data_IF_794785676438
#
_entry.id   IF_794785676438
#
_cell.length_a   1.000
_cell.length_b   1.000
_cell.length_c   1.000
_cell.angle_alpha   90.00
_cell.angle_beta   90.00
_cell.angle_gamma   90.00
#
_symmetry.space_group_name_H-M   'P 1'
#
loop_
_entity.id
_entity.type
_entity.pdbx_description
1 polymer ?
#
# COMPACT_ATOMS: atom_id res chain seq x y z
N UNK A 1 -19.60 -6.18 -4.95
CA UNK A 1 -18.06 -5.74 -4.74
C UNK A 1 -17.23 -6.04 -6.05
N UNK A 2 -16.70 -4.89 -6.64
CA UNK A 2 -15.66 -5.42 -8.14
C UNK A 2 -14.51 -6.25 -7.85
N UNK A 3 -14.48 -7.32 -8.66
CA UNK A 3 -13.72 -8.21 -9.01
C UNK A 3 -12.78 -7.75 -9.82
N UNK A 4 -12.88 -8.09 -10.88
CA UNK A 4 -11.61 -7.92 -12.05
C UNK A 4 -11.70 -6.59 -12.46
N UNK A 5 -13.04 -5.87 -12.58
CA UNK A 5 -12.86 -4.59 -12.93
C UNK A 5 -12.20 -3.60 -11.36
N UNK A 6 -11.89 -4.02 -10.55
CA UNK A 6 -11.28 -3.48 -9.44
C UNK A 6 -9.69 -3.87 -9.69
N UNK A 7 -9.39 -5.14 -9.37
CA UNK A 7 -8.29 -6.12 -9.54
C UNK A 7 -7.59 -5.77 -10.93
N UNK A 8 -7.98 -5.24 -12.17
CA UNK A 8 -7.19 -4.70 -13.19
C UNK A 8 -6.87 -2.96 -13.49
N UNK A 9 -7.68 -2.32 -12.57
CA UNK A 9 -7.10 -0.90 -12.32
C UNK A 9 -5.81 -0.50 -10.96
N UNK A 10 -5.44 -1.95 -10.64
CA UNK A 10 -4.61 -2.04 -9.73
C UNK A 10 -2.80 -1.80 -10.01
N UNK A 11 -1.82 -0.77 -9.94
CA UNK A 11 -0.68 -0.73 -10.60
C UNK A 11 0.32 -1.45 -9.57
N UNK A 12 0.46 -2.30 -9.71
CA UNK A 12 1.96 -2.80 -9.39
C UNK A 12 3.24 -2.04 -9.25
N UNK A 13 4.07 -1.94 -7.83
CA UNK A 13 5.09 -0.89 -8.09
C UNK A 13 6.11 -1.86 -7.60
N UNK A 14 7.67 -1.51 -7.69
CA UNK A 14 8.51 -1.84 -6.78
C UNK A 14 8.81 -0.27 -5.88
N UNK A 15 9.14 0.02 -4.65
CA UNK A 15 9.91 1.07 -4.01
C UNK A 15 10.93 0.58 -3.21
N UNK A 16 11.31 1.75 -2.92
CA UNK A 16 12.49 1.81 -1.20
C UNK A 16 11.85 3.01 -0.19
N UNK A 17 11.53 2.31 1.13
CA UNK A 17 10.86 3.59 1.83
C UNK A 17 11.91 4.33 2.44
N UNK A 18 11.44 5.43 2.25
CA UNK A 18 12.28 6.90 2.62
C UNK A 18 11.46 6.81 4.11
N UNK A 19 12.90 5.84 4.50
CA UNK A 19 12.63 5.87 6.15
C UNK A 19 12.80 7.60 6.87
N UNK A 20 13.80 8.36 6.20
CA UNK A 20 14.15 9.52 7.03
C UNK A 20 13.05 10.48 6.30
N UNK A 21 12.18 10.51 5.89
CA UNK A 21 10.82 11.33 5.36
C UNK A 21 9.61 10.81 6.56
N UNK A 22 9.48 9.88 6.52
CA UNK A 22 8.81 9.02 7.42
C UNK A 22 9.64 8.95 8.41
N UNK A 23 10.50 9.61 9.32
CA UNK A 23 10.72 10.08 10.65
C UNK A 23 10.53 11.12 10.31
N UNK A 24 10.69 12.16 10.02
CA UNK A 24 10.55 13.47 9.67
C UNK A 24 9.04 13.81 9.83
N UNK A 25 8.20 13.50 9.16
CA UNK A 25 6.77 13.32 9.23
C UNK A 25 6.41 12.56 10.84
N UNK A 26 6.48 11.75 11.27
CA UNK A 26 6.22 11.36 12.32
C UNK A 26 6.93 11.89 13.70
N UNK A 27 7.74 12.34 13.47
CA UNK A 27 8.45 12.97 14.49
C UNK A 27 9.07 14.62 14.01
N UNK A 28 8.15 15.65 14.06
CA UNK A 28 8.17 16.79 13.05
C UNK A 28 9.01 18.07 14.12
N UNK A 29 9.42 17.49 15.67
CA UNK A 29 10.06 17.75 16.29
C UNK A 29 11.16 17.80 16.94
N UNK A 30 12.01 17.00 15.96
CA UNK A 30 13.09 15.92 16.25
C UNK A 30 14.45 16.95 15.99
N UNK A 31 14.42 17.43 15.59
CA UNK A 31 15.45 18.62 15.19
C UNK A 31 15.44 19.94 16.62
N UNK A 32 14.31 19.99 17.07
CA UNK A 32 14.31 21.21 18.40
C UNK A 32 15.06 20.48 19.57
N UNK A 33 15.39 19.11 19.72
CA UNK A 33 15.67 18.68 20.85
C UNK A 33 17.11 17.87 20.64
N UNK A 34 18.19 18.53 20.45
CA UNK A 34 19.33 17.95 20.45
C UNK A 34 19.87 16.31 21.08
N UNK A 35 20.15 15.62 20.40
CA UNK A 35 20.06 13.91 20.55
C UNK A 35 21.18 14.18 22.21
N UNK A 36 21.12 13.89 23.57
CA UNK A 36 22.29 13.70 24.51
C UNK A 36 23.55 12.81 24.50
N UNK A 37 24.07 13.30 24.70
CA UNK A 37 25.47 12.63 24.24
C UNK A 37 25.04 11.04 24.92
N UNK A 38 24.61 10.75 25.82
CA UNK A 38 24.13 9.52 26.55
C UNK A 38 22.96 8.93 25.61
N UNK A 39 22.70 9.19 24.19
CA UNK A 39 21.75 8.92 24.15
C UNK A 39 22.51 8.54 22.24
N UNK A 40 23.65 8.85 22.18
CA UNK A 40 24.65 8.92 20.67
C UNK A 40 24.14 7.59 19.65
N UNK A 41 24.78 6.47 21.00
CA UNK A 41 24.99 5.04 20.41
C UNK A 41 22.99 4.29 19.93
N UNK A 42 22.48 4.84 20.54
CA UNK A 42 21.21 4.29 20.17
C UNK A 42 20.32 5.06 18.93
N UNK A 43 20.93 6.39 18.78
CA UNK A 43 20.69 7.35 17.77
C UNK A 43 21.56 6.88 15.93
N UNK A 44 22.67 6.85 16.21
CA UNK A 44 23.52 5.61 15.50
C UNK A 44 23.09 4.42 14.61
N UNK A 45 22.62 3.22 16.24
CA UNK A 45 21.76 2.35 15.64
C UNK A 45 20.49 2.67 15.07
N UNK A 46 19.69 3.89 15.49
CA UNK A 46 18.11 4.04 15.07
C UNK A 46 18.64 4.35 13.04
N UNK A 47 19.60 5.06 12.72
CA UNK A 47 19.63 5.58 11.68
C UNK A 47 20.48 4.24 10.74
N UNK A 48 21.46 3.46 11.15
CA UNK A 48 21.45 2.17 10.66
C UNK A 48 20.78 1.24 10.47
N UNK A 49 19.74 1.02 11.25
CA UNK A 49 18.94 0.31 10.74
C UNK A 49 17.52 1.02 9.53
N UNK A 50 17.67 2.43 9.96
CA UNK A 50 16.89 3.26 9.00
C UNK A 50 17.41 2.60 7.33
N UNK A 51 18.89 3.03 7.56
CA UNK A 51 19.09 2.91 6.30
C UNK A 51 19.22 0.95 5.88
N UNK A 52 19.39 0.49 6.28
CA UNK A 52 19.23 -1.00 6.14
C UNK A 52 17.56 -1.34 5.57
N UNK A 53 16.21 -0.63 6.54
CA UNK A 53 15.41 -1.07 5.45
C UNK A 53 15.07 -0.13 4.40
N UNK A 54 15.57 1.05 4.21
CA UNK A 54 15.40 1.78 3.17
C UNK A 54 15.65 1.28 1.67
N UNK A 55 16.95 0.22 2.41
CA UNK A 55 17.43 -0.18 1.34
C UNK A 55 16.85 -1.23 0.67
N UNK A 56 16.16 -1.61 1.37
CA UNK A 56 15.15 -3.40 0.80
C UNK A 56 14.24 -2.57 -0.81
N UNK A 57 14.16 -2.72 -1.74
CA UNK A 57 13.32 -3.30 -2.55
C UNK A 57 12.13 -3.62 -2.25
N UNK A 58 10.84 -3.15 -1.47
CA UNK A 58 10.11 -3.53 -1.85
C UNK A 58 8.52 -3.72 -2.76
N UNK A 59 7.81 -4.44 -3.04
CA UNK A 59 6.88 -4.49 -3.86
C UNK A 59 5.18 -3.82 -3.34
N UNK A 60 4.39 -3.46 -3.88
CA UNK A 60 3.07 -3.12 -3.78
C UNK A 60 2.22 -2.03 -4.15
N UNK A 61 1.45 -1.26 -3.95
CA UNK A 61 1.11 -0.33 -4.47
C UNK A 61 0.91 1.02 -4.03
N UNK A 62 0.76 1.96 -4.56
CA UNK A 62 0.61 3.56 -4.23
C UNK A 62 -0.68 3.45 -3.72
N UNK A 63 -1.28 3.98 -1.83
CA UNK A 63 -2.34 4.27 -1.54
C UNK A 63 -2.99 4.99 -2.51
N UNK A 64 -2.70 6.01 -3.53
CA UNK A 64 -3.35 7.09 -3.76
C UNK A 64 -3.65 6.91 -5.28
N UNK A 65 -3.06 5.36 -5.68
CA UNK A 65 -3.79 4.93 -7.03
C UNK A 65 -4.75 4.06 -6.49
N UNK A 66 -4.59 3.51 -5.04
CA UNK A 66 -5.98 2.11 -5.00
C UNK A 66 -6.71 3.09 -4.91
N UNK A 67 -7.01 4.13 -4.02
CA UNK A 67 -8.02 5.30 -3.62
C UNK A 67 -8.75 5.58 -4.89
N UNK A 68 -8.30 6.43 -5.89
CA UNK A 68 -8.51 6.61 -6.93
C UNK A 68 -9.47 5.75 -7.87
N UNK A 69 -8.40 3.82 -8.13
CA UNK A 69 -8.92 3.17 -9.02
C UNK A 69 -10.41 2.51 -8.05
N UNK A 70 -10.74 2.89 -6.72
CA UNK A 70 -11.78 2.63 -5.98
C UNK A 70 -12.98 3.70 -6.11
N UNK A 71 -12.42 4.63 -6.43
CA UNK A 71 -13.77 5.54 -6.55
C UNK A 71 -13.84 6.00 -7.69
N UNK A 72 -13.24 5.95 -9.03
CA UNK A 72 -13.60 5.85 -10.18
C UNK A 72 -14.47 4.48 -10.63
N UNK A 73 -14.91 3.56 -9.81
CA UNK A 73 -15.57 2.22 -9.51
C UNK A 73 -17.39 3.03 -8.81
N UNK A 74 -17.06 4.27 -7.88
CA UNK A 74 -17.92 4.17 -7.06
C UNK A 74 -17.77 3.15 -5.99
N UNK A 75 -16.81 2.64 -5.57
CA UNK A 75 -16.14 1.06 -4.55
C UNK A 75 -15.76 1.99 -3.13
N UNK A 76 -16.65 2.15 -2.29
CA UNK A 76 -15.71 2.05 -0.92
C UNK A 76 -15.21 1.26 -0.47
N UNK A 77 -13.90 1.11 -0.90
CA UNK A 77 -13.34 0.05 -0.64
C UNK A 77 -12.59 0.38 1.16
N UNK A 78 -12.68 -0.56 1.77
CA UNK A 78 -12.25 -0.97 2.75
C UNK A 78 -10.75 -0.89 3.53
N UNK A 79 -9.88 -1.15 2.50
CA UNK A 79 -8.38 -1.19 1.96
C UNK A 79 -7.67 -0.49 1.67
N UNK A 80 -8.37 0.96 1.93
CA UNK A 80 -7.43 2.17 1.97
C UNK A 80 -7.42 2.90 3.31
N UNK A 81 -6.58 3.51 3.81
CA UNK A 81 -6.45 5.06 4.91
C UNK A 81 -6.48 5.31 4.44
N UNK A 82 -7.09 6.85 4.17
CA UNK A 82 -6.98 7.80 3.49
C UNK A 82 -6.50 8.90 4.56
N UNK A 83 -6.00 9.65 4.89
CA UNK A 83 -5.51 10.59 5.89
C UNK A 83 -6.52 11.37 6.17
N UNK A 84 -7.05 11.94 7.66
CA UNK A 84 -8.13 12.84 7.89
C UNK A 84 -7.44 14.02 8.04
N UNK A 85 -6.46 14.14 8.16
CA UNK A 85 -5.60 15.83 8.37
C UNK A 85 -4.21 15.78 7.45
N UNK A 86 -3.49 16.97 8.04
CA UNK A 86 -1.96 16.95 7.76
C UNK A 86 -1.12 15.64 8.56
N UNK A 87 -1.48 15.49 9.62
CA UNK A 87 -0.47 14.48 10.41
C UNK A 87 -1.03 13.37 10.11
N UNK A 88 -1.72 12.56 9.22
CA UNK A 88 -2.08 11.41 8.72
C UNK A 88 -1.31 11.07 7.54
N UNK A 89 -0.95 9.88 7.48
CA UNK A 89 -0.43 8.86 6.55
C UNK A 89 -1.30 8.19 6.25
N UNK A 90 -0.96 8.01 4.45
CA UNK A 90 -1.77 7.12 3.61
C UNK A 90 -1.54 5.43 4.15
N UNK A 91 -2.41 4.56 4.06
CA UNK A 91 -2.11 3.39 4.43
C UNK A 91 -2.72 2.26 3.51
N UNK A 92 -2.16 1.04 3.33
CA UNK A 92 -2.90 -0.35 3.25
C UNK A 92 -3.13 -1.20 3.65
N UNK A 93 -4.38 -1.87 3.88
CA UNK A 93 -4.53 -2.97 4.30
C UNK A 93 -4.75 -4.16 3.55
N UNK A 94 -3.63 -4.98 3.18
CA UNK A 94 -3.03 -6.19 2.28
C UNK A 94 -4.10 -6.92 2.56
N UNK A 95 -4.76 -7.67 3.59
CA UNK A 95 -6.04 -8.49 3.53
C UNK A 95 -6.80 -7.94 3.44
N UNK A 96 -7.54 -6.72 3.34
CA UNK A 96 -9.10 -6.17 2.28
C UNK A 96 -8.84 -6.42 1.25
N UNK A 97 -7.85 -6.90 0.52
CA UNK A 97 -7.98 -7.29 -1.06
C UNK A 97 -8.17 -8.74 -1.34
N UNK A 98 -8.16 -9.62 -0.60
CA UNK A 98 -8.35 -10.68 -1.05
C UNK A 98 -9.82 -11.00 -1.10
N UNK A 99 -10.74 -9.88 -0.79
CA UNK A 99 -12.29 -10.14 -0.78
C UNK A 99 -12.49 -9.87 -2.44
N UNK A 100 -11.82 -8.90 -3.10
CA UNK A 100 -12.17 -8.80 -4.61
C UNK A 100 -11.34 -9.69 -5.25
N UNK A 101 -10.03 -10.47 -5.02
CA UNK A 101 -9.20 -11.06 -5.68
C UNK A 101 -10.28 -12.40 -5.32
N UNK A 102 -10.81 -12.84 -4.39
CA UNK A 102 -11.90 -13.97 -5.00
C UNK A 102 -13.42 -13.61 -5.58
N UNK A 103 -13.42 -12.89 -5.83
CA UNK A 103 -14.72 -11.97 -6.80
C UNK A 103 -13.74 -12.10 -7.86
N UNK A 104 -12.67 -11.41 -8.32
CA UNK A 104 -12.35 -11.08 -9.40
C UNK A 104 -11.54 -13.08 -10.13
N UNK A 105 -11.36 -14.05 -9.16
CA UNK A 105 -11.12 -15.17 -9.35
C UNK A 105 -12.53 -16.06 -9.94
N UNK A 106 -13.67 -15.49 -8.90
CA UNK A 106 -14.94 -16.67 -9.59
C UNK A 106 -15.32 -15.60 -10.69
N UNK A 107 -15.11 -14.78 -11.30
CA UNK A 107 -15.65 -13.93 -12.50
C UNK A 107 -14.79 -14.41 -13.67
N UNK A 108 -13.42 -14.91 -13.64
CA UNK A 108 -12.68 -15.03 -14.53
C UNK A 108 -13.00 -16.68 -14.86
N UNK A 109 -13.10 -17.59 -13.76
CA UNK A 109 -13.72 -19.22 -13.96
C UNK A 109 -14.67 -18.75 -14.80
N UNK A 110 -15.91 -18.39 -14.29
CA UNK A 110 -17.32 -17.75 -15.19
C UNK A 110 -17.15 -17.75 -16.62
N UNK A 111 -16.10 -16.47 -16.99
CA UNK A 111 -15.76 -16.21 -18.25
C UNK A 111 -15.29 -17.61 -19.17
N UNK A 112 -14.11 -18.35 -18.58
CA UNK A 112 -14.06 -19.39 -19.01
C UNK A 112 -14.31 -20.63 -19.64
N UNK A 113 -15.31 -21.05 -18.36
CA UNK A 113 -16.64 -21.71 -19.09
C UNK A 113 -17.77 -21.33 -19.76
N UNK A 114 -18.04 -20.33 -19.84
CA UNK A 114 -18.68 -19.63 -21.06
C UNK A 114 -17.92 -19.42 -22.60
N UNK A 115 -16.35 -19.30 -22.15
CA UNK A 115 -15.84 -19.45 -23.40
C UNK A 115 -15.78 -21.16 -23.99
N UNK A 116 -15.44 -21.32 -23.38
CA UNK A 116 -15.38 -23.36 -23.07
C UNK A 116 -16.72 -23.76 -23.97
N UNK A 117 -17.66 -23.36 -23.60
CA UNK A 117 -19.05 -24.30 -24.05
C UNK A 117 -19.04 -23.29 -25.78
N UNK A 118 -18.87 -22.43 -25.48
CA UNK A 118 -18.89 -21.30 -26.91
C UNK A 118 -17.91 -22.19 -28.25
N UNK A 119 -16.73 -22.66 -27.68
CA UNK A 119 -16.10 -24.00 -28.63
C UNK A 119 -16.49 -25.19 -28.55
N UNK A 120 -17.33 -25.02 -28.05
CA UNK A 120 -17.79 -26.68 -27.96
C UNK A 120 -18.89 -26.74 -28.87
N UNK A 121 -19.54 -25.99 -29.19
CA UNK A 121 -21.30 -25.93 -30.21
C UNK A 121 -20.43 -25.26 -31.42
#
# INVERSE_FOLDING_TARGET
>A
MPGLSFINKLKPVTYHLDMNQIDAFMNPDKDKYPVRETAKEEALAKETGYNAKGSILETGFLAQDVENAAKELGYDFSGVDVPKNEKDMYGLRYAEFVVPLVKAVQELSQQKDALKKKWMN
#
